data_IF_499641589905
#
_entry.id   IF_499641589905
#
_cell.length_a   1.000
_cell.length_b   1.000
_cell.length_c   1.000
_cell.angle_alpha   90.00
_cell.angle_beta   90.00
_cell.angle_gamma   90.00
#
_symmetry.space_group_name_H-M   'P 1'
#
loop_
_entity.id
_entity.type
_entity.pdbx_description
1 polymer ?
#
# COMPACT_ATOMS: atom_id res chain seq x y z
N UNK A 1 6.08 14.07 -10.44
CA UNK A 1 6.07 14.63 -8.87
C UNK A 1 5.27 14.63 -7.98
N UNK A 2 5.69 13.82 -6.94
CA UNK A 2 4.73 13.82 -5.48
C UNK A 2 3.74 14.81 -5.35
N UNK A 3 3.42 14.85 -3.89
CA UNK A 3 2.90 16.01 -2.89
C UNK A 3 4.08 16.23 -1.80
N UNK A 4 5.33 15.33 -1.89
CA UNK A 4 6.09 15.25 -0.78
C UNK A 4 7.33 16.04 -1.91
N UNK A 5 7.91 17.21 -1.25
CA UNK A 5 9.07 17.85 -1.49
C UNK A 5 10.67 16.70 -2.27
N UNK A 6 10.79 16.97 -2.80
CA UNK A 6 12.10 15.92 -3.80
C UNK A 6 12.13 14.54 -3.75
N UNK A 7 10.80 14.24 -3.88
CA UNK A 7 9.83 12.97 -4.29
C UNK A 7 9.07 13.32 -5.33
N UNK A 8 9.72 11.77 -6.18
CA UNK A 8 9.01 11.66 -7.63
C UNK A 8 8.40 10.16 -7.54
N UNK A 9 7.81 9.86 -8.33
CA UNK A 9 7.19 8.31 -8.55
C UNK A 9 6.40 8.56 -10.21
N UNK A 10 7.08 7.00 -10.43
CA UNK A 10 6.24 7.02 -12.32
C UNK A 10 6.54 5.39 -12.48
N UNK A 11 5.44 4.96 -13.02
CA UNK A 11 5.01 3.59 -12.69
C UNK A 11 3.63 3.22 -12.31
N UNK A 12 3.65 1.98 -11.86
CA UNK A 12 2.63 1.04 -11.17
C UNK A 12 2.08 1.74 -9.64
N UNK A 13 3.53 2.41 -9.01
CA UNK A 13 3.31 2.69 -7.93
C UNK A 13 2.77 4.31 -7.93
N UNK A 14 2.75 4.99 -9.01
CA UNK A 14 2.44 6.24 -9.34
C UNK A 14 0.61 6.31 -9.95
N UNK A 15 0.03 6.52 -9.17
CA UNK A 15 -1.55 6.96 -9.59
C UNK A 15 -1.30 7.89 -10.39
N UNK A 16 -1.35 7.88 -11.59
CA UNK A 16 -1.14 9.09 -12.88
C UNK A 16 -2.28 9.65 -13.01
N UNK A 17 -3.53 8.88 -12.83
CA UNK A 17 -5.11 9.28 -13.36
C UNK A 17 -4.97 9.04 -14.94
N UNK A 18 -3.94 8.27 -15.74
CA UNK A 18 -3.65 8.35 -17.58
C UNK A 18 -4.40 6.61 -17.81
N UNK A 19 -4.57 6.46 -16.99
CA UNK A 19 -5.30 4.39 -16.94
C UNK A 19 -6.96 4.71 -16.94
N UNK A 20 -7.33 5.96 -16.83
CA UNK A 20 -9.09 5.54 -16.04
C UNK A 20 -9.07 4.49 -15.12
N UNK A 21 -9.99 3.35 -15.22
CA UNK A 21 -10.29 2.77 -14.26
C UNK A 21 -9.41 1.00 -13.96
N UNK A 22 -8.79 1.22 -15.25
CA UNK A 22 -8.22 0.01 -15.66
C UNK A 22 -7.30 -0.23 -16.41
N UNK A 23 -6.08 -0.40 -16.61
CA UNK A 23 -4.83 -0.17 -17.20
C UNK A 23 -5.36 -1.61 -18.39
N UNK A 24 -5.14 -1.17 -19.75
CA UNK A 24 -4.66 -2.33 -20.50
C UNK A 24 -3.36 -2.77 -20.44
N UNK A 25 -3.10 -4.06 -21.02
CA UNK A 25 -2.06 -4.81 -20.93
C UNK A 25 -0.90 -4.29 -21.88
N UNK A 26 0.52 -4.29 -21.85
CA UNK A 26 1.56 -3.69 -22.57
C UNK A 26 1.65 -1.73 -21.61
N UNK A 27 0.47 -1.45 -21.63
CA UNK A 27 0.74 -0.26 -21.19
C UNK A 27 1.20 0.08 -19.95
N UNK A 28 2.04 -0.54 -19.49
CA UNK A 28 2.76 -0.13 -18.53
C UNK A 28 4.21 -0.34 -18.39
N UNK A 29 4.59 -0.88 -19.30
CA UNK A 29 6.15 -0.99 -19.88
C UNK A 29 6.40 0.88 -21.17
N UNK A 30 5.26 0.79 -21.73
CA UNK A 30 4.88 1.94 -22.00
C UNK A 30 5.32 3.74 -21.40
N UNK A 31 4.52 3.25 -20.19
CA UNK A 31 4.31 3.86 -19.02
C UNK A 31 5.51 4.61 -18.02
N UNK A 32 5.97 3.28 -18.00
CA UNK A 32 7.19 3.17 -16.79
C UNK A 32 8.74 3.71 -17.54
N UNK A 33 8.80 3.66 -19.07
CA UNK A 33 9.62 4.50 -19.61
C UNK A 33 9.56 6.00 -20.31
N UNK A 34 8.22 6.02 -20.68
CA UNK A 34 8.19 7.72 -20.93
C UNK A 34 7.76 8.03 -19.60
N UNK A 35 7.41 8.17 -18.23
CA UNK A 35 7.58 8.90 -17.48
C UNK A 35 8.62 7.98 -16.60
N UNK A 36 9.26 7.78 -16.30
CA UNK A 36 10.53 7.38 -15.77
C UNK A 36 11.80 8.42 -15.87
N UNK A 37 11.71 8.45 -17.57
CA UNK A 37 12.31 9.84 -18.22
C UNK A 37 12.29 10.76 -17.62
N UNK A 38 10.60 11.40 -17.67
CA UNK A 38 10.65 12.85 -17.19
C UNK A 38 10.64 13.04 -16.06
N UNK A 39 10.54 12.33 -15.12
CA UNK A 39 10.79 12.14 -13.56
C UNK A 39 12.08 11.88 -12.83
N UNK A 40 13.19 11.28 -13.99
CA UNK A 40 14.64 11.36 -13.95
C UNK A 40 15.13 12.91 -14.02
N UNK A 41 14.39 13.24 -15.32
CA UNK A 41 15.01 14.55 -15.86
C UNK A 41 14.33 15.58 -15.15
N UNK A 42 12.85 15.96 -14.63
CA UNK A 42 12.53 16.96 -13.42
C UNK A 42 13.20 16.42 -11.81
N UNK A 43 13.86 15.39 -11.58
CA UNK A 43 14.52 15.34 -10.03
C UNK A 43 15.69 15.86 -10.49
N UNK A 44 16.36 15.50 -11.75
CA UNK A 44 17.87 15.89 -11.89
C UNK A 44 18.23 18.00 -11.98
N UNK A 45 16.68 18.37 -12.15
CA UNK A 45 16.63 19.81 -12.48
C UNK A 45 16.18 20.59 -11.19
N UNK A 46 15.61 19.53 -10.32
CA UNK A 46 14.79 20.29 -9.07
C UNK A 46 15.90 20.56 -7.88
N UNK A 47 16.12 21.95 -7.92
CA UNK A 47 17.02 22.73 -6.57
C UNK A 47 17.33 21.67 -5.63
N UNK A 48 18.81 20.89 -5.85
CA UNK A 48 19.33 20.51 -4.39
C UNK A 48 19.35 21.23 -2.71
N UNK A 49 17.82 21.85 -2.63
CA UNK A 49 17.92 22.15 -1.40
C UNK A 49 18.00 20.82 -0.44
N UNK A 50 19.23 20.54 -0.06
CA UNK A 50 19.43 19.63 0.91
C UNK A 50 18.81 20.36 2.49
N UNK A 51 17.29 19.72 2.72
CA UNK A 51 16.75 19.89 4.02
C UNK A 51 17.55 19.77 4.95
N UNK A 52 17.90 20.76 6.08
CA UNK A 52 18.96 20.14 7.49
C UNK A 52 19.15 18.74 7.82
N UNK A 53 20.07 18.05 7.78
CA UNK A 53 20.63 16.98 8.28
C UNK A 53 19.82 16.87 9.88
N UNK A 54 19.27 17.38 11.33
CA UNK A 54 18.43 16.92 11.51
C UNK A 54 17.54 16.21 11.92
N UNK A 55 16.52 16.82 11.07
CA UNK A 55 15.36 16.29 10.69
C UNK A 55 15.90 14.40 10.60
N UNK A 56 16.26 13.62 9.42
CA UNK A 56 16.75 12.97 9.28
C UNK A 56 17.22 11.74 10.11
N UNK A 57 18.35 11.96 11.28
CA UNK A 57 18.77 12.06 12.43
C UNK A 57 17.71 11.27 13.34
N UNK A 58 16.55 11.95 13.17
CA UNK A 58 15.39 11.84 14.19
C UNK A 58 14.93 10.22 13.41
N UNK A 59 14.22 10.42 11.93
CA UNK A 59 13.65 9.12 11.23
C UNK A 59 14.61 8.23 11.50
N UNK A 60 15.63 8.27 10.95
CA UNK A 60 16.63 6.75 11.75
C UNK A 60 16.41 6.66 12.79
N UNK A 61 17.13 7.26 13.63
CA UNK A 61 17.06 6.56 15.31
C UNK A 61 15.49 6.06 15.38
N UNK A 62 14.56 6.44 14.94
CA UNK A 62 13.18 5.64 14.83
C UNK A 62 12.93 4.47 14.38
N UNK A 63 13.44 4.38 12.85
CA UNK A 63 13.49 3.44 11.84
C UNK A 63 14.33 2.08 12.64
N UNK A 64 15.40 2.21 13.66
CA UNK A 64 16.47 1.44 13.82
C UNK A 64 15.94 0.91 15.01
N UNK A 65 15.33 1.76 16.22
CA UNK A 65 14.53 1.56 17.64
C UNK A 65 13.35 0.15 17.03
N UNK A 66 12.28 0.76 15.22
CA UNK A 66 11.89 -0.33 15.23
C UNK A 66 12.13 -1.67 14.90
N UNK A 67 12.68 -1.42 13.84
CA UNK A 67 13.99 -2.94 13.65
C UNK A 67 14.35 -3.64 15.01
N UNK A 68 15.23 -2.60 15.63
CA UNK A 68 15.52 -3.76 17.02
C UNK A 68 14.59 -4.14 17.95
N UNK A 69 13.03 -3.86 17.77
CA UNK A 69 12.05 -3.79 18.52
C UNK A 69 11.51 -5.23 17.76
N UNK A 70 11.49 -5.81 16.68
CA UNK A 70 11.30 -6.80 15.70
C UNK A 70 12.32 -7.99 16.12
N UNK A 71 13.04 -7.45 16.80
CA UNK A 71 14.71 -8.53 17.36
C UNK A 71 14.37 -9.38 18.35
N UNK A 72 13.10 -8.27 19.13
CA UNK A 72 12.40 -8.96 20.38
C UNK A 72 10.99 -9.65 20.65
N UNK A 73 10.86 -9.33 19.15
CA UNK A 73 8.94 -10.39 19.00
C UNK A 73 9.30 -11.79 19.77
N UNK A 74 8.15 -12.12 19.51
CA UNK A 74 8.18 -13.65 20.07
C UNK A 74 7.73 -14.39 18.96
N UNK A 75 8.29 -15.54 18.52
CA UNK A 75 8.29 -16.07 17.10
C UNK A 75 7.12 -17.37 17.62
N UNK A 76 5.79 -17.28 18.24
CA UNK A 76 5.15 -18.21 18.55
C UNK A 76 3.68 -18.37 17.54
N UNK A 77 3.40 -17.69 16.33
CA UNK A 77 2.98 -17.27 14.73
C UNK A 77 4.23 -17.23 14.08
N UNK A 78 3.79 -18.22 13.29
CA UNK A 78 4.23 -18.67 12.02
C UNK A 78 3.63 -17.44 10.94
N UNK A 79 4.96 -15.89 10.46
CA UNK A 79 4.56 -15.23 9.55
C UNK A 79 4.29 -15.55 8.33
N UNK A 80 5.59 -16.79 7.95
CA UNK A 80 5.09 -16.84 6.20
C UNK A 80 3.53 -17.52 6.29
N UNK A 81 2.89 -18.73 7.34
CA UNK A 81 1.67 -18.76 7.23
C UNK A 81 0.82 -18.19 6.95
N UNK A 82 0.96 -16.28 7.86
CA UNK A 82 -0.12 -16.29 7.67
C UNK A 82 -0.04 -14.88 6.24
N UNK A 83 1.22 -14.79 5.76
CA UNK A 83 1.17 -13.90 4.12
C UNK A 83 0.06 -15.11 3.61
N UNK A 84 0.36 -16.21 3.59
CA UNK A 84 0.00 -17.26 2.01
C UNK A 84 -1.42 -17.15 2.35
N UNK A 85 -2.46 -17.29 3.86
CA UNK A 85 -3.52 -17.06 4.51
C UNK A 85 -4.17 -16.08 3.75
N UNK A 86 -3.45 -14.57 4.24
CA UNK A 86 -3.75 -13.28 3.68
C UNK A 86 -4.13 -13.15 2.21
N UNK A 87 -2.98 -13.87 1.33
CA UNK A 87 -3.12 -13.74 0.38
C UNK A 87 -4.22 -14.36 0.05
N UNK A 88 -4.15 -15.47 0.19
CA UNK A 88 -5.68 -16.59 -0.32
C UNK A 88 -7.15 -15.86 0.06
N UNK A 89 -7.18 -15.16 0.99
CA UNK A 89 -8.20 -14.19 1.54
C UNK A 89 -8.09 -13.17 0.78
N UNK A 90 -7.21 -12.13 -0.04
CA UNK A 90 -6.89 -11.29 -0.68
C UNK A 90 -7.60 -11.40 -2.05
N UNK A 91 -7.09 -12.80 -2.36
CA UNK A 91 -7.70 -13.50 -3.75
C UNK A 91 -9.32 -13.55 -3.68
N UNK A 92 -10.13 -14.16 -2.63
CA UNK A 92 -11.30 -14.46 -2.93
C UNK A 92 -12.52 -13.55 -2.34
N UNK A 93 -11.90 -12.59 -1.17
CA UNK A 93 -12.31 -11.64 -0.95
C UNK A 93 -12.56 -10.21 -1.81
N UNK A 94 -10.88 -9.65 -2.31
CA UNK A 94 -11.32 -8.77 -2.90
C UNK A 94 -10.82 -9.17 -3.85
N UNK A 95 -10.72 -9.95 -4.59
CA UNK A 95 -10.49 -10.45 -6.25
C UNK A 95 -11.40 -9.83 -7.08
N UNK A 96 -11.65 -10.14 -8.19
CA UNK A 96 -13.13 -10.16 -9.33
C UNK A 96 -14.10 -9.31 -8.87
N UNK A 97 -14.77 -10.73 -7.89
CA UNK A 97 -16.33 -10.65 -7.76
C UNK A 97 -15.88 -9.76 -6.14
N UNK A 98 -16.72 -8.88 -5.67
CA UNK A 98 -16.44 -8.21 -4.41
C UNK A 98 -17.82 -7.90 -3.84
N UNK A 99 -18.08 -7.87 -2.22
CA UNK A 99 -19.28 -7.37 -2.02
C UNK A 99 -18.99 -6.95 -0.91
N UNK A 100 -20.12 -6.48 -0.04
CA UNK A 100 -19.27 -5.66 1.84
C UNK A 100 -19.24 -6.52 2.50
N UNK A 101 -19.77 -7.82 2.07
CA UNK A 101 -20.10 -8.93 3.45
C UNK A 101 -18.11 -9.49 3.45
N UNK A 102 -17.85 -9.64 2.10
CA UNK A 102 -16.42 -10.00 1.75
C UNK A 102 -15.38 -9.42 2.88
N UNK A 103 -15.13 -7.74 1.95
CA UNK A 103 -14.60 -6.69 2.06
C UNK A 103 -14.42 -6.82 3.67
N UNK A 104 -14.97 -6.33 4.38
CA UNK A 104 -15.35 -6.34 6.00
C UNK A 104 -14.75 -8.03 6.30
N UNK A 105 -15.41 -8.59 6.09
CA UNK A 105 -14.43 -9.71 6.91
C UNK A 105 -13.15 -9.68 6.47
N UNK A 106 -12.14 -9.61 5.61
CA UNK A 106 -10.75 -9.25 5.07
C UNK A 106 -10.42 -8.04 6.00
N UNK A 107 -11.01 -6.99 5.99
CA UNK A 107 -10.45 -6.10 6.64
C UNK A 107 -10.26 -6.41 8.31
N UNK A 108 -11.66 -6.85 8.94
CA UNK A 108 -11.12 -7.70 10.26
C UNK A 108 -10.38 -8.59 10.10
N UNK A 109 -9.92 -9.59 9.73
CA UNK A 109 -9.06 -9.94 9.68
C UNK A 109 -7.78 -9.63 9.50
N UNK A 110 -7.35 -8.70 8.76
CA UNK A 110 -5.84 -7.89 8.78
C UNK A 110 -5.59 -6.97 9.97
N UNK A 111 -6.78 -6.51 10.50
CA UNK A 111 -6.69 -5.83 11.58
C UNK A 111 -6.37 -6.47 13.01
N UNK A 112 -6.78 -7.99 12.82
CA UNK A 112 -6.58 -8.69 14.07
C UNK A 112 -5.06 -9.24 13.49
N UNK A 113 -4.78 -9.66 12.81
CA UNK A 113 -3.18 -10.03 12.40
C UNK A 113 -2.50 -8.39 12.55
N UNK A 114 -2.55 -7.18 12.36
CA UNK A 114 -1.71 -6.25 12.86
C UNK A 114 -1.60 -5.95 14.58
N UNK A 115 -2.80 -6.50 14.93
CA UNK A 115 -2.32 -6.85 16.46
C UNK A 115 -1.78 -7.45 17.40
N UNK A 116 -1.50 -8.87 16.40
CA UNK A 116 -0.74 -9.79 17.18
C UNK A 116 0.43 -9.94 16.12
N UNK A 117 0.90 -8.85 15.25
CA UNK A 117 2.09 -8.44 14.39
C UNK A 117 3.53 -9.20 15.73
N UNK A 118 3.58 -8.62 17.04
CA UNK A 118 4.72 -8.71 17.75
C UNK A 118 4.70 -10.46 18.11
N UNK A 119 3.68 -11.05 18.16
CA UNK A 119 4.00 -12.92 17.95
C UNK A 119 4.16 -13.31 16.52
N UNK A 120 4.21 -12.46 16.09
CA UNK A 120 5.06 -12.69 14.72
C UNK A 120 6.90 -12.87 14.32
N UNK A 121 7.61 -12.62 15.19
CA UNK A 121 9.21 -12.32 15.19
C UNK A 121 9.44 -13.48 14.35
N UNK A 122 10.87 -12.39 14.29
CA UNK A 122 11.97 -13.59 13.01
C UNK A 122 12.48 -14.89 13.85
N UNK A 123 12.76 -15.82 13.06
CA UNK A 123 13.84 -16.87 13.56
C UNK A 123 15.34 -16.35 13.48
N UNK A 124 15.68 -15.77 12.34
CA UNK A 124 17.34 -15.15 12.41
C UNK A 124 17.08 -14.46 12.89
N UNK A 125 18.03 -14.06 13.76
CA UNK A 125 18.59 -12.58 14.39
C UNK A 125 19.86 -12.72 14.35
N UNK A 126 20.21 -12.59 13.20
CA UNK A 126 21.82 -11.88 12.04
C UNK A 126 21.37 -10.84 12.14
N UNK A 127 22.46 -10.04 12.17
CA UNK A 127 22.61 -9.04 11.85
C UNK A 127 23.04 -8.57 10.20
N UNK A 128 23.37 -9.45 9.93
CA UNK A 128 23.90 -8.92 8.46
C UNK A 128 23.42 -9.97 6.99
N UNK A 129 22.90 -9.78 6.52
CA UNK A 129 22.04 -10.60 5.28
C UNK A 129 21.04 -11.46 5.56
N UNK A 130 20.43 -10.57 6.78
CA UNK A 130 19.09 -11.01 7.36
C UNK A 130 17.72 -11.25 6.46
N UNK A 131 17.71 -12.20 5.57
CA UNK A 131 16.57 -12.45 4.62
C UNK A 131 15.36 -12.91 5.24
N UNK A 132 15.12 -13.49 6.65
CA UNK A 132 14.28 -13.24 7.58
C UNK A 132 13.43 -12.06 7.78
N UNK A 133 14.23 -10.73 8.62
CA UNK A 133 13.92 -10.00 8.63
C UNK A 133 13.15 -9.11 7.50
N UNK A 134 14.53 -9.16 6.54
CA UNK A 134 13.04 -8.24 5.13
C UNK A 134 12.20 -8.86 4.74
N UNK A 135 11.51 -9.98 4.90
CA UNK A 135 10.11 -10.72 4.22
C UNK A 135 9.34 -10.67 5.16
N UNK A 136 9.44 -10.20 6.83
CA UNK A 136 8.78 -10.10 7.82
C UNK A 136 8.66 -8.09 7.60
N UNK A 137 9.68 -7.46 7.25
CA UNK A 137 9.30 -6.15 6.94
C UNK A 137 8.24 -6.02 5.99
N UNK A 138 8.52 -7.28 5.07
CA UNK A 138 7.56 -7.14 3.49
C UNK A 138 6.50 -7.29 3.81
N UNK A 139 5.83 -8.44 5.08
CA UNK A 139 4.61 -8.72 5.33
C UNK A 139 4.05 -7.57 6.15
N UNK A 140 4.97 -7.28 7.18
CA UNK A 140 3.74 -5.61 7.56
C UNK A 140 3.55 -4.96 6.21
N UNK A 141 4.18 -4.15 5.28
CA UNK A 141 3.77 -3.86 4.26
C UNK A 141 2.84 -3.85 3.58
N UNK A 142 2.88 -5.34 3.38
CA UNK A 142 1.60 -6.07 2.47
C UNK A 142 0.19 -5.68 3.59
N UNK A 143 0.53 -6.26 4.66
CA UNK A 143 -0.99 -5.94 5.47
C UNK A 143 -1.34 -4.64 5.81
N UNK A 144 -0.49 -3.41 5.38
CA UNK A 144 -0.64 -2.62 5.49
C UNK A 144 -1.31 -1.58 4.27
N UNK A 145 -0.69 -2.33 3.28
CA UNK A 145 -1.53 -2.07 1.54
C UNK A 145 -2.26 -2.52 1.60
N UNK A 146 -2.52 -4.17 1.89
CA UNK A 146 -4.00 -4.30 1.65
C UNK A 146 -5.21 -3.94 2.41
N UNK A 147 -4.88 -3.45 3.80
CA UNK A 147 -5.85 -2.58 4.42
C UNK A 147 -6.54 -1.39 3.72
N UNK A 148 -5.70 -0.41 3.45
CA UNK A 148 -6.03 0.44 2.48
C UNK A 148 -6.74 0.19 1.43
N UNK A 149 -6.66 -0.70 0.27
CA UNK A 149 -6.81 -0.69 -0.79
C UNK A 149 -8.49 -1.39 0.04
N UNK A 150 -8.71 -2.82 0.69
CA UNK A 150 -9.44 -2.99 1.07
C UNK A 150 -10.77 -1.93 2.09
N UNK A 151 -10.66 -1.24 2.50
CA UNK A 151 -10.93 -0.12 2.61
C UNK A 151 -11.33 0.98 1.59
N UNK A 152 -10.48 1.29 0.56
CA UNK A 152 -10.80 1.94 -0.45
C UNK A 152 -11.71 1.04 -1.29
N UNK A 153 -11.96 -0.28 -1.54
CA UNK A 153 -12.93 -0.78 -2.52
C UNK A 153 -14.24 -1.04 -1.44
N UNK A 154 -14.01 -0.69 -0.46
CA UNK A 154 -15.51 -1.01 0.42
C UNK A 154 -16.01 0.54 0.52
N UNK A 155 -15.37 1.36 0.35
CA UNK A 155 -16.37 2.87 0.45
C UNK A 155 -16.63 3.07 -1.10
N UNK A 156 -15.86 2.45 -2.32
CA UNK A 156 -16.30 2.80 -3.54
C UNK A 156 -17.54 1.78 -4.05
N UNK A 157 -18.93 2.02 -3.73
CA UNK A 157 -19.96 1.66 -3.86
C UNK A 157 -20.73 1.54 -5.00
N UNK A 158 -19.99 0.97 -6.32
CA UNK A 158 -20.11 1.50 -7.69
C UNK A 158 -19.46 -0.07 -8.11
N UNK A 159 -19.52 0.01 -9.30
CA UNK A 159 -18.65 -1.01 -9.99
C UNK A 159 -18.24 -0.23 -11.68
N UNK A 160 -16.92 -0.25 -11.71
CA UNK A 160 -16.29 0.07 -12.58
C UNK A 160 -15.01 -0.23 -12.96
N UNK A 161 -14.69 -0.65 -14.30
CA UNK A 161 -13.02 -1.11 -14.89
C UNK A 161 -13.18 -2.73 -13.91
N UNK A 162 -11.93 -3.07 -13.07
CA UNK A 162 -11.81 -3.78 -12.59
C UNK A 162 -12.30 -3.95 -11.40
N UNK A 163 -13.07 -2.95 -10.75
CA UNK A 163 -13.63 -2.64 -9.60
C UNK A 163 -15.14 -3.43 -9.46
N UNK A 164 -15.14 -4.98 -9.68
CA UNK A 164 -16.80 -5.13 -9.70
C UNK A 164 -17.23 -5.57 -8.03
N UNK A 165 -18.54 -4.60 -8.16
CA UNK A 165 -19.24 -5.29 -6.83
C UNK A 165 -21.01 -6.13 -7.09
N UNK A 166 -21.22 -6.91 -6.46
CA UNK A 166 -21.86 -7.97 -6.67
C UNK A 166 -23.07 -7.00 -5.75
N UNK A 167 -23.01 -6.16 -5.12
CA UNK A 167 -24.30 -5.54 -4.29
C UNK A 167 -24.15 -4.12 -4.89
N UNK A 168 -23.31 -3.32 -5.62
CA UNK A 168 -23.59 -2.38 -6.47
C UNK A 168 -22.87 -2.41 -8.10
N UNK A 169 -23.77 -3.23 -9.18
CA UNK A 169 -23.22 -3.96 -9.85
C UNK A 169 -23.07 -2.75 -11.33
N UNK A 170 -23.30 -1.11 -11.04
CA UNK A 170 -23.61 -0.03 -12.20
C UNK A 170 -22.66 0.64 -11.27
N UNK A 171 -22.02 1.44 -12.87
CA UNK A 171 -21.65 2.52 -12.22
C UNK A 171 -22.43 3.90 -12.04
N UNK A 172 -21.33 4.40 -11.42
CA UNK A 172 -22.56 5.71 -10.35
C UNK A 172 -21.60 7.21 -10.79
N UNK A 173 -22.50 8.05 -11.31
CA UNK A 173 -21.58 9.16 -11.75
C UNK A 173 -20.97 9.97 -10.94
N UNK A 174 -20.93 9.75 -9.40
CA UNK A 174 -21.32 10.53 -8.18
C UNK A 174 -18.73 10.09 -8.12
N UNK A 175 -19.24 9.15 -8.13
CA UNK A 175 -17.52 8.08 -8.40
C UNK A 175 -16.88 8.13 -9.58
N UNK A 176 -17.27 8.85 -10.38
CA UNK A 176 -16.23 9.60 -11.82
C UNK A 176 -15.07 10.28 -11.09
N UNK A 177 -14.49 9.58 -10.25
CA UNK A 177 -13.38 10.38 -9.33
C UNK A 177 -12.06 9.44 -8.64
N UNK A 178 -11.34 10.20 -8.56
CA UNK A 178 -10.07 9.21 -8.08
C UNK A 178 -10.24 8.85 -6.44
N UNK A 179 -10.03 7.30 -6.01
CA UNK A 179 -10.16 7.29 -3.83
C UNK A 179 -9.20 7.60 -3.82
N UNK A 180 -9.07 8.70 -3.25
CA UNK A 180 -7.79 9.46 -2.33
C UNK A 180 -7.98 8.72 -1.06
N UNK A 181 -6.90 8.00 -0.23
CA UNK A 181 -7.31 7.25 1.00
C UNK A 181 -5.56 7.91 1.72
N UNK A 182 -6.10 8.75 3.26
CA UNK A 182 -5.27 9.16 4.03
C UNK A 182 -5.23 8.99 5.76
N UNK A 183 -4.08 9.06 6.05
CA UNK A 183 -4.11 8.93 7.39
C UNK A 183 -4.53 10.20 8.17
N UNK A 184 -5.66 10.92 9.05
CA UNK A 184 -5.70 12.17 9.81
C UNK A 184 -5.86 11.67 11.05
N UNK A 185 -4.91 11.95 12.52
CA UNK A 185 -5.54 11.57 13.86
C UNK A 185 -5.07 10.05 13.83
N UNK A 186 -4.45 9.50 13.15
CA UNK A 186 -4.47 7.97 13.47
C UNK A 186 -5.46 7.29 12.74
N UNK A 187 -6.68 8.09 12.03
CA UNK A 187 -7.67 7.66 11.66
C UNK A 187 -7.28 7.73 10.03
N UNK A 188 -7.93 6.53 8.92
CA UNK A 188 -7.93 6.37 7.43
C UNK A 188 -9.17 6.89 7.25
N UNK A 189 -9.38 8.23 6.20
CA UNK A 189 -10.06 8.92 5.81
C UNK A 189 -10.57 8.67 4.06
N UNK A 190 -11.12 8.44 3.06
CA UNK A 190 -11.63 8.53 2.10
C UNK A 190 -12.37 9.32 1.91
N UNK A 191 -11.80 9.58 1.01
CA UNK A 191 -12.61 10.90 -0.26
C UNK A 191 -12.21 10.83 -1.51
N UNK A 192 -13.38 10.65 -2.17
CA UNK A 192 -13.13 11.36 -3.96
C UNK A 192 -13.07 12.66 -4.31
N UNK A 193 -11.69 12.70 -5.06
CA UNK A 193 -11.48 13.98 -5.98
C UNK A 193 -11.65 13.66 -7.25
N UNK A 194 -11.71 15.00 -7.60
CA UNK A 194 -11.80 15.18 -9.16
C UNK A 194 -10.49 14.82 -10.06
N UNK A 195 -10.34 13.65 -11.30
CA UNK A 195 -9.58 13.38 -11.67
C UNK A 195 -8.97 15.04 -12.29
N UNK A 196 -7.59 15.33 -12.17
CA UNK A 196 -6.95 16.40 -12.78
C UNK A 196 -5.96 15.80 -14.24
#
# INVERSE_FOLDING_TARGET
>A
KTNIKNLFACGECAEASIHGANRLGGNSLLEIVTFGKIAGTNASNDEKNISKIHTLNKSLKQDEENINKIYNYSNKINFYKQKDDIGNLLFNNLGLFRNEEKISTLIKKIKELNLEIENMGIADKSKTYNKNLVEFLEFRNILNVALLVSISALNRKESRGSHFRLDYPSEMQKYEKNTIIKKVDDKIVVKFEEIV
#
